data_IF_355258238126
#
_entry.id   IF_355258238126
#
_cell.length_a   1.000
_cell.length_b   1.000
_cell.length_c   1.000
_cell.angle_alpha   90.00
_cell.angle_beta   90.00
_cell.angle_gamma   90.00
#
_symmetry.space_group_name_H-M   'P 1'
#
loop_
_entity.id
_entity.type
_entity.pdbx_description
1 polymer ?
#
# COMPACT_ATOMS: atom_id res chain seq x y z
N UNK A 1 15.39 -25.28 31.96
CA UNK A 1 15.41 -26.86 32.23
C UNK A 1 14.85 -27.13 30.88
N UNK A 2 15.56 -28.37 30.42
CA UNK A 2 15.11 -29.16 29.37
C UNK A 2 13.99 -29.72 29.36
N UNK A 3 13.09 -29.57 28.62
CA UNK A 3 11.59 -29.76 28.48
C UNK A 3 11.89 -31.76 28.16
N UNK A 4 11.35 -32.56 28.99
CA UNK A 4 11.29 -33.91 28.48
C UNK A 4 10.66 -34.04 26.75
N UNK A 5 10.80 -34.58 26.01
CA UNK A 5 10.92 -35.09 24.69
C UNK A 5 9.23 -35.48 24.81
N UNK A 6 9.03 -36.50 25.73
CA UNK A 6 7.36 -36.47 25.32
C UNK A 6 6.06 -35.74 25.66
N UNK A 7 6.64 -34.53 26.86
CA UNK A 7 5.96 -33.46 26.84
C UNK A 7 5.93 -32.45 25.89
N UNK A 8 6.29 -32.38 24.92
CA UNK A 8 6.81 -31.68 23.58
C UNK A 8 6.05 -31.88 22.76
N UNK A 9 6.31 -33.49 22.20
CA UNK A 9 5.45 -34.16 21.38
C UNK A 9 3.77 -34.74 21.86
N UNK A 10 3.39 -33.97 23.34
CA UNK A 10 2.16 -34.20 23.60
C UNK A 10 1.51 -32.68 23.78
N UNK A 11 2.13 -31.66 23.94
CA UNK A 11 1.37 -30.46 23.57
C UNK A 11 1.60 -30.11 22.14
N UNK A 12 2.37 -30.62 21.02
CA UNK A 12 2.52 -30.73 19.76
C UNK A 12 0.99 -31.36 18.99
N UNK A 13 0.84 -32.20 19.19
CA UNK A 13 0.09 -33.48 18.94
C UNK A 13 -1.48 -33.15 19.31
N UNK A 14 -1.57 -32.39 20.28
CA UNK A 14 -2.94 -32.30 20.54
C UNK A 14 -3.21 -33.37 21.86
N UNK A 15 -4.94 -33.31 22.13
CA UNK A 15 -5.41 -34.36 23.07
C UNK A 15 -6.94 -35.28 22.61
N UNK A 16 -6.92 -35.98 23.49
CA UNK A 16 -7.79 -37.19 23.02
C UNK A 16 -7.01 -38.94 21.96
N UNK A 17 -7.40 -38.39 20.73
CA UNK A 17 -7.10 -39.66 19.89
C UNK A 17 -5.88 -39.55 19.08
N UNK A 18 -5.41 -38.59 19.41
CA UNK A 18 -4.10 -37.96 18.42
C UNK A 18 -2.72 -38.09 19.19
N UNK A 19 -2.74 -38.81 20.81
CA UNK A 19 -2.09 -39.13 21.85
C UNK A 19 -1.95 -40.43 21.68
N UNK A 20 -0.98 -40.87 21.03
CA UNK A 20 -0.44 -42.60 21.30
C UNK A 20 0.09 -42.73 22.53
N UNK A 21 0.05 -41.89 23.51
CA UNK A 21 0.02 -41.91 24.79
C UNK A 21 -1.02 -41.98 25.90
N UNK A 22 -1.02 -43.70 26.46
CA UNK A 22 -2.27 -43.85 27.81
C UNK A 22 -1.79 -43.06 28.70
N UNK A 23 -2.17 -42.03 28.72
CA UNK A 23 -2.75 -41.59 30.26
C UNK A 23 -1.45 -41.16 31.34
N UNK A 24 -0.18 -41.94 30.96
CA UNK A 24 1.08 -42.20 31.95
C UNK A 24 1.73 -40.42 32.12
N UNK A 25 2.40 -40.03 31.41
CA UNK A 25 2.85 -38.65 31.64
C UNK A 25 2.01 -37.68 31.43
N UNK A 26 1.38 -37.18 32.79
CA UNK A 26 1.05 -36.17 33.06
C UNK A 26 1.61 -34.78 32.92
N UNK A 27 1.22 -34.05 32.41
CA UNK A 27 1.68 -32.56 32.29
C UNK A 27 1.33 -31.95 33.30
N UNK A 28 2.58 -31.05 33.75
CA UNK A 28 2.56 -30.68 35.12
C UNK A 28 1.90 -29.50 35.08
N UNK A 29 1.11 -28.77 36.12
CA UNK A 29 -0.18 -27.59 35.93
C UNK A 29 -0.41 -26.56 34.96
N UNK A 30 1.30 -26.34 34.67
CA UNK A 30 1.19 -24.91 34.08
C UNK A 30 0.93 -25.39 32.49
N UNK A 31 1.36 -26.48 32.31
CA UNK A 31 1.92 -27.04 30.75
C UNK A 31 0.23 -27.79 30.31
N UNK A 32 -0.25 -27.95 31.73
CA UNK A 32 -1.89 -28.31 31.76
C UNK A 32 -2.72 -27.29 30.94
N UNK A 33 -2.28 -25.93 31.72
CA UNK A 33 -3.30 -25.04 31.17
C UNK A 33 -3.06 -24.25 29.56
N UNK A 34 -1.14 -24.39 29.48
CA UNK A 34 -0.89 -24.58 28.39
C UNK A 34 -1.61 -25.51 26.67
N UNK A 35 -2.03 -26.59 27.20
CA UNK A 35 -2.42 -27.77 26.45
C UNK A 35 -3.98 -26.94 26.10
N UNK A 36 -4.62 -26.86 27.64
CA UNK A 36 -6.31 -26.17 27.56
C UNK A 36 -6.52 -24.95 26.62
N UNK A 37 -5.43 -24.15 26.54
CA UNK A 37 -5.43 -23.31 25.74
C UNK A 37 -5.37 -23.52 24.57
N UNK A 38 -4.25 -24.67 23.99
CA UNK A 38 -4.29 -24.82 22.66
C UNK A 38 -5.90 -25.35 22.33
N UNK A 39 -6.00 -26.33 23.03
CA UNK A 39 -7.40 -27.15 22.48
C UNK A 39 -8.75 -25.95 22.73
N UNK A 40 -8.44 -25.50 23.43
CA UNK A 40 -9.96 -23.84 23.44
C UNK A 40 -9.51 -23.18 21.61
N UNK A 41 -8.45 -23.38 20.91
CA UNK A 41 -8.23 -22.26 19.60
C UNK A 41 -8.46 -23.55 18.56
N UNK A 42 -7.60 -24.76 18.49
CA UNK A 42 -7.52 -25.43 18.21
C UNK A 42 -8.07 -27.00 17.41
N UNK A 43 -9.43 -27.43 18.93
CA UNK A 43 -10.11 -28.20 19.25
C UNK A 43 -11.28 -28.36 18.83
N UNK A 44 -11.79 -26.60 18.54
CA UNK A 44 -13.29 -26.02 18.69
C UNK A 44 -13.88 -26.64 17.90
N UNK A 45 -15.25 -27.17 17.89
CA UNK A 45 -16.16 -27.46 16.62
C UNK A 45 -16.53 -26.22 15.80
N UNK A 46 -16.68 -26.25 14.48
CA UNK A 46 -17.83 -25.10 14.02
C UNK A 46 -19.13 -24.96 14.10
N UNK A 47 -19.19 -24.60 15.62
CA UNK A 47 -21.15 -24.37 15.62
C UNK A 47 -21.30 -22.53 16.06
N UNK A 48 -22.01 -22.17 14.55
CA UNK A 48 -22.39 -21.00 15.13
C UNK A 48 -23.77 -21.25 16.02
N UNK A 49 -23.54 -20.15 17.54
CA UNK A 49 -24.59 -20.21 18.51
C UNK A 49 -24.27 -19.14 19.23
N UNK A 50 -25.20 -18.10 19.45
CA UNK A 50 -24.67 -16.95 20.11
C UNK A 50 -25.18 -17.79 21.88
N UNK A 51 -24.31 -17.24 22.82
CA UNK A 51 -24.83 -17.47 24.31
C UNK A 51 -24.04 -17.60 25.48
N UNK A 52 -22.46 -17.86 25.05
CA UNK A 52 -21.51 -18.22 26.14
C UNK A 52 -20.11 -18.05 25.98
N UNK A 53 -19.73 -17.56 24.64
CA UNK A 53 -18.09 -17.47 24.24
C UNK A 53 -17.17 -15.96 25.00
N UNK A 54 -18.10 -15.48 25.34
CA UNK A 54 -17.30 -13.63 25.42
C UNK A 54 -16.25 -13.95 26.70
N UNK A 55 -16.97 -14.82 28.25
CA UNK A 55 -16.33 -14.72 29.10
C UNK A 55 -15.08 -15.65 29.26
N UNK A 56 -14.67 -16.71 27.92
CA UNK A 56 -14.07 -17.57 27.92
C UNK A 56 -12.90 -17.52 26.97
N UNK A 57 -12.49 -16.24 26.00
CA UNK A 57 -11.95 -16.00 25.28
C UNK A 57 -11.52 -14.88 25.81
N UNK A 58 -11.88 -14.06 26.71
CA UNK A 58 -11.02 -12.82 27.29
C UNK A 58 -10.17 -13.35 28.13
N UNK A 59 -10.23 -14.61 28.94
CA UNK A 59 -9.43 -15.68 30.03
C UNK A 59 -8.59 -16.49 28.95
N UNK A 60 -8.98 -16.76 27.94
CA UNK A 60 -7.74 -17.81 27.27
C UNK A 60 -6.72 -16.20 26.57
N UNK A 61 -7.13 -15.10 25.97
CA UNK A 61 -6.12 -14.28 25.81
C UNK A 61 -5.23 -13.96 26.79
N UNK A 62 -5.95 -13.69 27.98
CA UNK A 62 -5.27 -13.15 29.26
C UNK A 62 -3.69 -14.81 29.64
N UNK A 63 -4.15 -15.88 29.56
CA UNK A 63 -3.54 -17.40 29.32
C UNK A 63 -2.60 -17.62 28.51
N UNK A 64 -2.51 -16.93 27.63
CA UNK A 64 -1.57 -17.14 26.51
C UNK A 64 -0.46 -16.12 26.62
N UNK A 65 -0.85 -14.74 26.61
CA UNK A 65 0.46 -13.69 27.08
C UNK A 65 1.14 -14.17 28.70
N UNK A 66 0.81 -15.16 29.44
CA UNK A 66 0.93 -15.61 30.50
C UNK A 66 1.99 -16.99 30.64
N UNK A 67 1.60 -17.62 29.78
CA UNK A 67 2.66 -18.56 28.92
C UNK A 67 3.38 -18.88 27.86
N UNK A 68 2.88 -17.96 26.69
CA UNK A 68 3.80 -17.68 25.39
C UNK A 68 4.77 -17.02 25.35
N UNK A 69 5.59 -16.68 25.00
CA UNK A 69 6.33 -15.32 24.19
C UNK A 69 5.91 -14.58 23.30
N UNK A 70 5.98 -13.29 23.13
CA UNK A 70 5.31 -12.25 22.43
C UNK A 70 5.28 -12.57 20.88
N UNK A 71 6.21 -13.40 20.38
CA UNK A 71 6.22 -13.22 19.04
C UNK A 71 5.28 -15.03 18.87
N UNK A 72 5.14 -15.78 19.57
CA UNK A 72 4.27 -16.93 19.51
C UNK A 72 2.92 -16.25 19.69
N UNK A 73 2.16 -15.69 20.32
CA UNK A 73 1.26 -14.98 21.01
C UNK A 73 0.34 -14.17 19.97
N UNK A 74 1.59 -13.49 19.09
CA UNK A 74 1.12 -12.90 17.88
C UNK A 74 0.43 -13.99 16.67
N UNK A 75 1.24 -14.67 16.10
CA UNK A 75 0.71 -15.48 15.80
C UNK A 75 -0.84 -16.42 16.16
N UNK A 76 -0.63 -17.09 17.11
CA UNK A 76 -1.94 -17.64 18.04
C UNK A 76 -3.02 -16.58 17.61
N UNK A 77 -3.01 -15.66 17.97
CA UNK A 77 -3.88 -14.24 17.97
C UNK A 77 -4.42 -14.08 16.21
N UNK A 78 -3.42 -14.32 15.78
CA UNK A 78 -4.10 -13.77 14.37
C UNK A 78 -4.61 -15.55 14.04
N UNK A 79 -4.30 -16.49 13.95
CA UNK A 79 -5.13 -17.20 13.49
C UNK A 79 -6.67 -17.76 15.18
N UNK A 80 -6.54 -16.97 15.52
CA UNK A 80 -7.90 -17.07 16.36
C UNK A 80 -8.64 -16.05 16.34
N UNK A 81 -8.12 -15.00 15.44
CA UNK A 81 -9.20 -13.95 14.67
C UNK A 81 -9.60 -14.39 13.53
N UNK A 82 -9.17 -15.30 13.06
CA UNK A 82 -9.44 -16.00 11.48
C UNK A 82 -10.69 -17.57 12.11
N UNK A 83 -10.37 -18.08 12.95
CA UNK A 83 -11.15 -18.73 13.50
C UNK A 83 -12.34 -18.43 14.63
N UNK A 84 -12.29 -17.33 15.11
CA UNK A 84 -13.41 -17.13 16.21
C UNK A 84 -14.36 -16.35 15.69
N UNK A 85 -13.59 -15.34 14.85
CA UNK A 85 -14.72 -14.59 14.11
C UNK A 85 -14.36 -13.08 14.81
N UNK A 86 -14.34 -12.10 13.59
CA UNK A 86 -13.83 -10.80 14.31
C UNK A 86 -14.72 -10.04 14.94
N UNK A 87 -16.08 -10.44 14.61
CA UNK A 87 -17.45 -9.78 15.31
C UNK A 87 -17.32 -9.60 16.65
N UNK A 88 -17.31 -10.98 17.60
CA UNK A 88 -16.72 -11.38 18.65
C UNK A 88 -15.88 -9.98 19.47
N UNK A 89 -14.63 -10.14 18.90
CA UNK A 89 -13.60 -8.96 19.27
C UNK A 89 -14.01 -7.92 19.51
N UNK A 90 -14.82 -7.42 18.20
CA UNK A 90 -15.13 -5.98 18.15
C UNK A 90 -16.18 -5.86 18.63
N UNK A 91 -17.20 -6.38 19.43
CA UNK A 91 -18.25 -6.21 20.64
C UNK A 91 -17.59 -6.29 21.99
N UNK A 92 -16.37 -6.49 21.88
CA UNK A 92 -15.30 -6.23 23.68
C UNK A 92 -14.19 -5.43 23.29
N UNK A 93 -14.51 -4.01 23.63
CA UNK A 93 -13.72 -2.74 23.59
C UNK A 93 -12.08 -3.53 24.19
N UNK A 94 -12.23 -3.90 24.77
CA UNK A 94 -11.20 -4.54 25.79
C UNK A 94 -10.01 -5.24 25.35
N UNK A 95 -10.89 -6.10 24.14
CA UNK A 95 -10.28 -7.43 23.57
C UNK A 95 -9.52 -6.68 22.42
N UNK A 96 -9.61 -5.02 21.87
CA UNK A 96 -9.47 -4.84 20.62
C UNK A 96 -8.31 -4.48 21.08
N UNK A 97 -8.03 -3.17 22.50
CA UNK A 97 -7.07 -2.79 22.89
C UNK A 97 -5.86 -3.69 23.01
N UNK A 98 -6.23 -4.85 23.22
CA UNK A 98 -4.95 -5.98 23.25
C UNK A 98 -5.06 -6.91 22.10
N UNK A 99 -5.33 -6.71 20.87
CA UNK A 99 -4.76 -6.66 19.78
C UNK A 99 -3.74 -6.08 19.24
N UNK A 100 -2.47 -6.55 18.90
CA UNK A 100 -1.32 -5.39 18.33
C UNK A 100 -1.84 -5.43 16.81
N UNK A 101 -2.47 -3.93 16.31
CA UNK A 101 -3.10 -3.47 15.38
C UNK A 101 -2.01 -4.20 13.90
N UNK A 102 -2.28 -4.97 13.28
CA UNK A 102 -1.11 -5.11 11.81
C UNK A 102 -1.85 -4.84 10.67
N UNK A 103 -1.61 -4.60 9.29
CA UNK A 103 -1.90 -4.20 8.23
C UNK A 103 -2.76 -5.18 7.67
N UNK A 104 -2.94 -6.78 8.40
CA UNK A 104 -3.96 -7.61 7.54
C UNK A 104 -5.20 -7.98 8.54
N UNK A 105 -4.99 -6.99 9.85
CA UNK A 105 -6.57 -6.98 10.60
C UNK A 105 -6.83 -5.28 9.92
N UNK A 106 -6.39 -4.73 9.55
CA UNK A 106 -6.78 -3.22 8.75
C UNK A 106 -7.79 -3.63 7.89
N UNK A 107 -7.14 -4.80 7.08
CA UNK A 107 -7.75 -4.89 5.25
C UNK A 107 -9.09 -5.94 5.95
N UNK A 108 -8.94 -6.43 6.78
CA UNK A 108 -10.07 -7.57 7.29
C UNK A 108 -10.87 -6.50 8.13
N UNK A 109 -10.87 -5.25 8.46
CA UNK A 109 -11.69 -4.85 8.97
C UNK A 109 -12.22 -3.81 7.99
N UNK A 110 -11.45 -3.48 7.20
CA UNK A 110 -12.02 -2.48 6.22
C UNK A 110 -13.06 -3.40 5.14
N UNK A 111 -12.41 -4.52 4.64
CA UNK A 111 -13.22 -5.64 3.83
C UNK A 111 -14.66 -6.20 5.27
N UNK A 112 -14.78 -6.15 6.23
CA UNK A 112 -16.26 -6.30 6.79
C UNK A 112 -16.76 -4.77 7.40
N UNK A 113 -16.61 -4.55 6.40
CA UNK A 113 -17.15 -2.50 7.01
C UNK A 113 -18.46 -2.39 7.13
N UNK A 114 -19.10 -3.11 6.08
CA UNK A 114 -20.74 -2.75 5.75
C UNK A 114 -21.64 -3.77 7.08
N UNK A 115 -20.74 -4.69 7.38
CA UNK A 115 -21.28 -5.55 8.64
C UNK A 115 -20.72 -5.53 10.24
N UNK A 116 -20.03 -4.41 10.15
CA UNK A 116 -19.70 -4.31 11.05
C UNK A 116 -20.89 -3.10 12.26
N UNK A 117 -20.98 -4.00 13.07
CA UNK A 117 -22.11 -3.34 14.17
C UNK A 117 -21.78 -1.43 14.42
N UNK A 118 -22.62 -0.80 14.43
CA UNK A 118 -22.56 0.66 14.31
C UNK A 118 -21.66 1.15 15.65
N UNK A 119 -22.08 0.30 16.75
CA UNK A 119 -21.95 0.35 18.21
C UNK A 119 -20.20 0.07 18.60
N UNK A 120 -19.62 -1.21 17.43
CA UNK A 120 -18.39 -1.42 17.22
C UNK A 120 -17.41 -0.54 16.13
N UNK A 121 -17.90 0.03 15.27
CA UNK A 121 -17.34 0.42 14.31
C UNK A 121 -16.66 2.05 14.59
N UNK A 122 -16.83 2.36 16.08
CA UNK A 122 -15.69 3.08 16.46
C UNK A 122 -14.51 2.73 16.84
N UNK A 123 -14.34 1.18 17.29
CA UNK A 123 -13.45 0.55 17.61
C UNK A 123 -12.69 0.44 16.97
N UNK A 124 -13.31 -0.24 15.65
CA UNK A 124 -12.82 -0.65 14.36
C UNK A 124 -12.12 0.17 14.22
N UNK A 125 -12.65 1.73 13.90
CA UNK A 125 -11.97 2.78 13.41
C UNK A 125 -10.60 3.21 13.89
N UNK A 126 -10.43 3.05 15.59
CA UNK A 126 -9.65 3.24 16.37
C UNK A 126 -8.06 2.55 16.40
N UNK A 127 -8.73 1.47 15.74
CA UNK A 127 -7.48 0.35 15.74
C UNK A 127 -7.21 0.73 14.01
N UNK A 128 -7.83 0.86 13.19
CA UNK A 128 -7.34 1.60 11.93
C UNK A 128 -6.37 2.76 12.05
N UNK A 129 -6.94 3.64 12.49
CA UNK A 129 -5.78 5.04 12.70
C UNK A 129 -4.60 4.61 13.86
N UNK A 130 -4.68 3.69 14.67
CA UNK A 130 -2.92 3.39 15.32
C UNK A 130 -2.17 2.83 14.21
N UNK A 131 -2.81 2.03 13.13
CA UNK A 131 -1.87 1.53 12.06
C UNK A 131 -1.54 2.46 11.22
N UNK A 132 -2.49 3.08 10.83
CA UNK A 132 -2.54 4.57 9.80
C UNK A 132 -1.60 5.18 10.33
N UNK A 133 -1.74 5.87 11.56
CA UNK A 133 -0.86 6.65 12.29
C UNK A 133 0.74 6.67 12.28
N UNK A 134 0.94 5.04 12.91
CA UNK A 134 2.26 4.37 12.61
C UNK A 134 3.07 4.30 11.25
N UNK A 135 2.50 3.90 10.56
CA UNK A 135 2.70 4.34 8.83
C UNK A 135 2.86 5.66 8.18
N UNK A 136 2.19 6.91 8.91
CA UNK A 136 2.42 7.91 8.43
C UNK A 136 3.80 8.70 9.40
N UNK A 137 4.07 8.19 10.75
CA UNK A 137 4.70 8.69 11.06
C UNK A 137 6.57 8.22 10.27
N UNK A 138 6.24 6.89 9.91
CA UNK A 138 7.42 5.86 9.49
C UNK A 138 7.87 6.77 8.06
N UNK A 139 6.65 6.78 7.23
CA UNK A 139 6.54 6.95 5.76
C UNK A 139 6.79 8.38 5.36
N UNK A 140 5.76 9.67 6.42
CA UNK A 140 6.00 10.89 5.91
C UNK A 140 7.33 11.78 5.48
N UNK A 141 8.27 11.57 6.26
CA UNK A 141 9.33 11.97 6.29
C UNK A 141 10.33 12.22 5.04
N UNK A 142 10.35 10.74 4.45
CA UNK A 142 10.69 9.95 3.47
C UNK A 142 10.39 11.17 2.27
N UNK A 143 8.61 10.46 2.40
CA UNK A 143 8.27 10.83 1.09
C UNK A 143 7.98 12.52 1.04
N UNK A 144 7.94 13.47 1.64
CA UNK A 144 7.91 14.65 2.01
C UNK A 144 9.30 15.03 1.27
N UNK A 145 10.15 14.66 1.91
CA UNK A 145 11.76 14.72 1.40
C UNK A 145 12.18 14.80 -0.12
N UNK A 146 11.40 13.37 -0.64
CA UNK A 146 12.00 12.76 -2.01
C UNK A 146 11.31 13.73 -2.83
N UNK A 147 9.68 13.64 -2.79
CA UNK A 147 8.72 14.70 -3.38
C UNK A 147 9.27 16.31 -3.67
N UNK A 148 9.81 16.93 -2.54
CA UNK A 148 9.75 18.09 -2.02
C UNK A 148 11.05 18.09 -2.95
N UNK A 149 12.12 17.45 -2.78
CA UNK A 149 13.34 17.51 -3.59
C UNK A 149 13.23 17.29 -5.25
N UNK A 150 12.51 16.71 -5.04
CA UNK A 150 12.17 16.38 -7.07
C UNK A 150 11.37 17.73 -7.76
N UNK A 151 10.33 18.12 -6.59
CA UNK A 151 9.29 19.29 -7.03
C UNK A 151 10.48 20.53 -7.64
N UNK A 152 11.65 20.58 -6.67
CA UNK A 152 12.68 21.89 -6.65
C UNK A 152 13.46 21.50 -7.80
N UNK A 153 14.20 20.48 -8.24
CA UNK A 153 14.46 19.82 -9.44
C UNK A 153 13.54 20.00 -10.68
N UNK A 154 12.39 19.29 -10.34
CA UNK A 154 11.65 19.78 -11.54
C UNK A 154 11.18 21.12 -12.11
N UNK A 155 11.14 22.38 -10.74
CA UNK A 155 11.15 23.71 -10.91
C UNK A 155 12.37 24.24 -11.74
N UNK A 156 12.33 24.19 -13.03
CA UNK A 156 13.53 25.08 -13.71
C UNK A 156 13.14 26.20 -13.99
N UNK A 157 14.29 26.96 -14.12
CA UNK A 157 14.26 28.70 -14.35
C UNK A 157 15.44 28.52 -16.01
N UNK A 158 14.18 29.21 -16.53
CA UNK A 158 15.47 30.47 -17.42
C UNK A 158 16.36 31.51 -16.97
N UNK A 159 16.53 31.82 -16.05
CA UNK A 159 17.07 32.91 -14.85
C UNK A 159 18.25 32.35 -14.09
N UNK A 160 18.55 31.68 -14.19
CA UNK A 160 19.24 30.77 -12.70
C UNK A 160 20.37 31.89 -12.52
N UNK A 161 20.52 31.90 -10.96
CA UNK A 161 21.98 32.21 -10.37
C UNK A 161 23.16 31.18 -10.67
N UNK A 162 24.43 32.20 -10.92
CA UNK A 162 25.55 31.48 -11.29
C UNK A 162 26.00 29.78 -10.98
N UNK A 163 25.53 29.90 -9.65
CA UNK A 163 25.10 28.77 -8.70
C UNK A 163 24.44 27.57 -8.87
N UNK A 164 23.40 28.18 -9.23
CA UNK A 164 22.33 27.12 -9.74
C UNK A 164 22.05 26.39 -11.51
N UNK A 165 23.03 26.74 -12.45
CA UNK A 165 22.93 26.55 -14.03
C UNK A 165 23.27 24.86 -13.82
N UNK A 166 22.20 24.34 -14.47
CA UNK A 166 22.53 22.93 -14.93
C UNK A 166 23.25 23.09 -16.18
N UNK A 167 24.94 22.94 -16.49
CA UNK A 167 25.97 23.26 -17.22
C UNK A 167 25.31 22.12 -18.35
N UNK A 168 24.81 20.99 -17.87
CA UNK A 168 24.82 19.80 -19.34
C UNK A 168 24.01 20.22 -19.90
N UNK A 169 22.43 20.76 -19.46
CA UNK A 169 20.97 21.33 -20.33
C UNK A 169 21.68 22.72 -21.12
N UNK A 170 22.11 23.34 -20.25
CA UNK A 170 23.12 24.74 -20.48
C UNK A 170 23.64 24.37 -22.25
N UNK A 171 24.51 23.83 -21.86
CA UNK A 171 25.40 23.49 -23.10
C UNK A 171 24.51 22.82 -24.04
N UNK A 172 23.55 21.89 -23.93
CA UNK A 172 23.02 20.87 -25.07
C UNK A 172 22.24 22.06 -25.57
N UNK A 173 21.41 22.47 -24.85
CA UNK A 173 20.24 23.62 -25.63
C UNK A 173 21.61 25.36 -26.50
N UNK A 174 22.31 25.39 -26.47
CA UNK A 174 23.32 25.80 -26.61
C UNK A 174 24.09 25.97 -27.77
N UNK A 175 24.42 24.21 -27.75
CA UNK A 175 25.10 23.75 -29.18
C UNK A 175 25.03 24.43 -30.58
N UNK A 176 23.97 24.88 -30.96
CA UNK A 176 24.21 25.65 -32.29
C UNK A 176 24.53 27.07 -32.00
N UNK A 177 25.12 27.59 -30.99
CA UNK A 177 25.92 28.34 -30.55
C UNK A 177 27.30 28.42 -30.44
N UNK A 178 28.32 27.21 -30.80
CA UNK A 178 29.59 26.76 -30.79
C UNK A 178 30.08 27.63 -31.72
N UNK A 179 31.51 28.25 -31.11
CA UNK A 179 32.17 29.02 -31.75
C UNK A 179 33.70 27.87 -32.12
N UNK A 180 34.03 27.38 -33.43
CA UNK A 180 35.29 26.83 -33.35
C UNK A 180 36.59 27.33 -33.35
N UNK A 181 36.31 28.42 -33.53
CA UNK A 181 37.64 29.79 -33.10
C UNK A 181 38.02 29.64 -31.77
N UNK A 182 37.09 29.36 -31.00
CA UNK A 182 37.46 29.78 -29.55
C UNK A 182 37.35 28.43 -28.73
N UNK A 183 37.13 27.34 -29.62
CA UNK A 183 36.38 25.98 -28.76
C UNK A 183 35.29 26.23 -27.98
N UNK A 184 34.58 27.06 -27.77
CA UNK A 184 34.17 27.03 -26.53
C UNK A 184 31.80 27.84 -27.46
N UNK A 185 31.05 27.25 -26.19
CA UNK A 185 29.64 27.36 -26.04
C UNK A 185 29.76 28.50 -25.66
N UNK A 186 28.86 29.55 -26.09
CA UNK A 186 28.55 30.88 -26.01
C UNK A 186 26.96 30.89 -25.89
N UNK A 187 26.18 30.68 -24.22
CA UNK A 187 25.00 30.43 -23.64
C UNK A 187 24.49 31.50 -23.50
N UNK A 188 23.24 31.45 -24.62
CA UNK A 188 22.24 32.21 -24.65
C UNK A 188 20.85 31.97 -23.96
N UNK A 189 21.12 30.78 -23.70
CA UNK A 189 19.78 30.57 -23.20
C UNK A 189 20.36 29.69 -22.08
N UNK A 190 20.34 29.92 -20.42
CA UNK A 190 21.18 29.74 -19.73
C UNK A 190 19.32 28.66 -18.74
N UNK A 191 19.72 27.85 -18.28
CA UNK A 191 19.18 26.52 -17.81
C UNK A 191 19.49 26.41 -16.52
N UNK A 192 18.84 26.44 -15.47
CA UNK A 192 18.85 25.94 -14.22
C UNK A 192 18.21 25.60 -13.55
N UNK A 193 18.33 25.01 -11.94
CA UNK A 193 17.61 25.17 -10.89
C UNK A 193 16.46 26.45 -10.22
N UNK A 194 15.21 26.47 -10.13
CA UNK A 194 14.77 27.57 -9.47
C UNK A 194 14.88 27.33 -8.22
N UNK A 195 15.33 27.97 -7.37
CA UNK A 195 14.93 28.28 -6.13
C UNK A 195 13.99 28.87 -5.88
N UNK A 196 12.88 28.51 -5.31
CA UNK A 196 11.60 29.41 -4.49
C UNK A 196 10.76 30.13 -5.18
N UNK A 197 10.90 29.37 -6.85
CA UNK A 197 9.47 29.95 -7.53
C UNK A 197 8.27 29.59 -6.99
N UNK A 198 7.49 30.23 -6.33
CA UNK A 198 6.16 29.78 -6.27
C UNK A 198 5.24 28.90 -7.05
N UNK A 199 4.74 28.08 -6.55
CA UNK A 199 4.34 26.96 -7.38
C UNK A 199 4.48 26.48 -8.57
N UNK A 200 4.72 25.22 -9.01
CA UNK A 200 4.79 24.39 -9.46
C UNK A 200 4.44 23.44 -9.02
N UNK A 201 2.85 23.69 -8.66
CA UNK A 201 1.81 22.93 -8.58
C UNK A 201 1.83 21.40 -9.41
N UNK A 202 2.55 20.53 -8.91
CA UNK A 202 2.08 18.80 -9.53
C UNK A 202 1.13 18.77 -9.19
N UNK A 203 0.59 17.80 -10.03
CA UNK A 203 -1.16 17.15 -9.67
C UNK A 203 -0.85 15.49 -9.65
N UNK A 204 -0.64 15.05 -8.75
CA UNK A 204 -0.99 14.01 -8.62
C UNK A 204 -2.09 13.07 -8.71
N UNK A 205 -2.33 12.13 -9.34
CA UNK A 205 -3.42 11.36 -9.75
C UNK A 205 -3.56 10.20 -9.23
N UNK A 206 -3.87 9.55 -7.84
CA UNK A 206 -3.94 8.08 -7.33
C UNK A 206 -4.77 7.06 -7.69
N UNK A 207 -4.88 6.53 -8.51
CA UNK A 207 -5.96 5.39 -9.36
C UNK A 207 -6.01 4.12 -8.52
N UNK A 208 -6.98 4.03 -7.29
CA UNK A 208 -6.71 2.45 -6.64
C UNK A 208 -8.01 1.63 -7.04
N UNK A 209 -7.48 0.08 -7.06
CA UNK A 209 -8.07 -0.82 -7.61
C UNK A 209 -8.60 -1.69 -6.19
N UNK A 210 -10.17 -1.60 -5.70
CA UNK A 210 -10.62 -1.41 -4.38
C UNK A 210 -11.12 -3.79 -4.59
N UNK A 211 -10.12 -4.35 -5.90
CA UNK A 211 -10.28 -5.67 -5.40
C UNK A 211 -9.77 -6.29 -4.23
N UNK A 212 -10.36 -7.50 -3.65
CA UNK A 212 -9.97 -7.93 -2.31
C UNK A 212 -7.95 -8.41 -2.80
N UNK A 213 -7.75 -8.77 -3.70
CA UNK A 213 -6.25 -8.96 -4.09
C UNK A 213 -5.28 -7.65 -3.20
N UNK A 214 -6.03 -6.75 -3.83
CA UNK A 214 -5.22 -5.00 -3.74
C UNK A 214 -5.28 -4.23 -2.01
N UNK A 215 -5.73 -5.17 -1.33
CA UNK A 215 -6.50 -4.78 0.21
C UNK A 215 -5.03 -4.08 1.21
N UNK A 216 -3.80 -5.10 0.75
CA UNK A 216 -2.61 -4.26 1.56
C UNK A 216 -2.55 -2.81 0.69
N UNK A 217 -2.51 -2.63 -0.71
CA UNK A 217 -2.02 -1.66 -1.43
C UNK A 217 -2.97 -0.51 -1.39
N UNK A 218 -4.07 -0.53 -1.12
CA UNK A 218 -5.33 0.72 -0.52
C UNK A 218 -4.68 1.18 0.83
N UNK A 219 -4.40 0.40 1.68
CA UNK A 219 -3.53 0.94 3.17
C UNK A 219 -2.83 1.72 2.74
N UNK A 220 -1.38 1.32 1.77
CA UNK A 220 -0.40 2.17 1.82
C UNK A 220 -0.73 3.27 1.53
N UNK A 221 -2.18 3.16 -0.14
CA UNK A 221 -1.69 4.52 -0.61
C UNK A 221 -3.20 5.39 -0.55
N UNK A 222 -3.76 5.08 1.07
CA UNK A 222 -4.37 6.26 1.67
C UNK A 222 -3.45 6.42 2.42
N UNK A 223 -2.49 6.33 3.00
CA UNK A 223 -1.34 7.04 3.69
C UNK A 223 -0.61 7.84 2.98
N UNK A 224 -0.40 7.21 2.22
CA UNK A 224 1.05 7.92 0.98
C UNK A 224 0.11 9.37 0.18
N UNK A 225 -1.74 8.86 0.42
CA UNK A 225 -2.34 9.73 -0.47
C UNK A 225 -2.42 10.54 0.80
N UNK A 226 -2.89 10.93 1.97
CA UNK A 226 -2.46 11.95 2.82
C UNK A 226 -1.45 12.59 2.82
N UNK A 227 -0.42 11.81 3.17
CA UNK A 227 1.12 12.66 3.49
C UNK A 227 1.09 13.57 2.14
N UNK A 228 0.62 12.66 0.37
CA UNK A 228 0.92 14.32 -0.29
C UNK A 228 0.12 15.38 -0.47
N UNK A 229 -1.52 15.01 0.15
CA UNK A 229 -2.48 15.99 0.20
C UNK A 229 -2.08 17.23 1.25
N UNK A 230 -0.89 16.84 2.39
CA UNK A 230 -0.79 17.47 3.53
C UNK A 230 0.23 18.48 2.72
N UNK A 231 0.59 18.36 1.59
CA UNK A 231 1.62 19.37 0.61
C UNK A 231 1.47 20.51 0.39
N UNK A 232 1.55 21.37 0.11
CA UNK A 232 0.73 23.01 -0.99
C UNK A 232 1.47 22.65 -2.28
N UNK A 233 2.58 22.21 -2.42
CA UNK A 233 3.21 22.16 -4.05
C UNK A 233 2.62 20.62 -4.68
N UNK A 234 1.88 20.41 -3.82
CA UNK A 234 1.06 19.36 -4.98
C UNK A 234 -0.10 19.04 -4.29
N UNK A 235 -1.02 19.14 -5.42
CA UNK A 235 -2.96 18.56 -5.76
C UNK A 235 -2.68 16.98 -5.91
N UNK A 236 -3.40 16.24 -4.97
CA UNK A 236 -3.66 14.83 -5.28
C UNK A 236 -5.14 15.02 -5.39
N UNK A 237 -5.39 13.65 -5.90
CA UNK A 237 -6.56 13.58 -6.16
C UNK A 237 -6.87 11.93 -6.23
N UNK A 238 -7.61 11.73 -5.43
CA UNK A 238 -8.11 9.64 -5.29
C UNK A 238 -9.14 9.05 -5.75
N UNK A 239 -8.66 8.65 -6.62
CA UNK A 239 -9.95 7.87 -7.31
C UNK A 239 -9.63 6.38 -7.05
N UNK A 240 -10.92 6.04 -6.38
CA UNK A 240 -11.18 4.22 -5.99
C UNK A 240 -11.89 3.36 -7.08
N UNK A 241 -11.47 2.60 -7.66
CA UNK A 241 -12.43 1.46 -8.87
C UNK A 241 -12.88 -0.04 -8.39
N UNK A 242 -13.88 -0.29 -8.63
CA UNK A 242 -13.97 -1.73 -8.78
C UNK A 242 -14.67 -1.70 -9.89
N UNK A 243 -16.42 -1.94 -10.46
CA UNK A 243 -16.64 -1.75 -11.22
C UNK A 243 -17.74 -0.29 -11.55
N UNK A 244 -17.72 0.48 -10.20
CA UNK A 244 -17.64 1.93 -10.54
C UNK A 244 -16.60 2.41 -9.91
N UNK A 245 -17.09 4.24 -10.61
CA UNK A 245 -16.06 5.23 -9.39
C UNK A 245 -16.11 5.76 -8.78
N UNK A 246 -15.43 6.00 -7.51
CA UNK A 246 -15.64 6.61 -6.52
C UNK A 246 -14.49 7.65 -6.44
N UNK A 247 -14.80 8.81 -6.99
CA UNK A 247 -13.51 9.86 -6.31
C UNK A 247 -13.57 10.39 -4.68
N UNK A 248 -12.49 9.54 -3.93
CA UNK A 248 -12.13 10.18 -2.59
C UNK A 248 -11.42 11.13 -2.15
N UNK A 249 -11.20 12.09 -3.14
CA UNK A 249 -10.10 13.40 -2.70
C UNK A 249 -10.35 13.88 -1.55
N UNK A 250 -12.13 14.43 -1.41
CA UNK A 250 -12.52 14.99 0.25
C UNK A 250 -11.82 14.35 1.03
N UNK A 251 -11.53 13.27 1.27
CA UNK A 251 -11.63 12.24 2.37
C UNK A 251 -9.93 12.09 2.49
N UNK A 252 -8.72 12.44 1.59
CA UNK A 252 -7.66 12.74 1.86
C UNK A 252 -6.91 12.89 2.72
N UNK A 253 -7.86 14.09 3.79
CA UNK A 253 -6.96 14.53 5.15
C UNK A 253 -6.94 13.53 5.80
N UNK A 254 -7.81 12.44 5.70
CA UNK A 254 -8.10 10.82 7.00
C UNK A 254 -7.68 9.94 6.26
N UNK A 255 -7.18 9.02 6.06
CA UNK A 255 -6.51 7.75 5.34
C UNK A 255 -7.71 6.69 6.36
N UNK A 256 -8.10 7.10 7.17
CA UNK A 256 -9.06 6.36 7.97
C UNK A 256 -10.22 6.41 7.19
N UNK A 257 -10.99 7.51 6.71
CA UNK A 257 -11.87 8.07 5.96
C UNK A 257 -12.00 7.34 4.15
N UNK A 258 -10.56 7.05 3.98
CA UNK A 258 -10.69 6.67 3.06
C UNK A 258 -10.81 5.21 2.92
N UNK A 259 -10.01 4.42 3.76
CA UNK A 259 -10.15 3.31 4.13
C UNK A 259 -11.81 2.86 4.35
N UNK A 260 -12.11 3.40 5.36
CA UNK A 260 -13.91 3.40 5.06
C UNK A 260 -14.69 3.45 4.58
N UNK A 261 -13.86 4.40 3.08
CA UNK A 261 -15.02 4.67 2.11
C UNK A 261 -14.62 3.48 1.03
N UNK A 262 -13.82 3.08 0.74
CA UNK A 262 -13.10 1.94 0.06
C UNK A 262 -14.41 0.77 0.05
N UNK A 263 -14.87 0.35 -0.84
CA UNK A 263 -15.79 -0.55 -0.76
C UNK A 263 -14.92 -2.40 -1.61
N UNK A 264 -14.45 -3.50 -0.49
CA UNK A 264 -13.63 -4.25 -1.02
C UNK A 264 -14.81 -5.07 -1.68
N UNK A 265 -14.44 -5.12 -2.97
CA UNK A 265 -15.77 -6.56 -3.38
C UNK A 265 -15.96 -5.94 -4.77
N UNK A 266 -16.62 -7.17 -5.65
CA UNK A 266 -16.84 -6.44 -7.45
C UNK A 266 -15.96 -6.71 -8.26
N UNK A 267 -16.22 -7.09 -9.45
CA UNK A 267 -15.50 -7.00 -10.74
C UNK A 267 -14.33 -6.00 -11.06
N UNK A 268 -13.58 -5.45 -11.82
CA UNK A 268 -13.03 -5.17 -12.22
C UNK A 268 -12.95 -3.68 -13.67
N UNK A 269 -12.97 -2.40 -13.51
CA UNK A 269 -13.55 -1.82 -14.81
C UNK A 269 -12.51 -0.70 -14.62
N UNK A 270 -10.95 -1.34 -15.44
CA UNK A 270 -9.71 0.14 -15.67
C UNK A 270 -10.10 0.81 -16.32
N UNK A 271 -10.87 0.58 -17.83
CA UNK A 271 -10.94 1.15 -18.52
C UNK A 271 -12.09 2.51 -18.05
N UNK A 272 -12.56 1.96 -17.16
CA UNK A 272 -13.47 3.24 -16.83
C UNK A 272 -13.37 4.21 -15.90
N UNK A 273 -12.28 4.09 -15.08
CA UNK A 273 -11.52 4.26 -13.95
C UNK A 273 -10.27 5.21 -14.84
N UNK A 274 -9.71 4.90 -15.76
CA UNK A 274 -8.96 5.46 -16.52
C UNK A 274 -9.53 6.83 -17.39
N UNK A 275 -10.63 6.09 -17.92
CA UNK A 275 -11.59 7.51 -18.74
C UNK A 275 -12.42 8.67 -17.19
N UNK A 276 -12.13 8.44 -16.23
CA UNK A 276 -12.26 8.94 -14.94
C UNK A 276 -11.19 10.07 -14.91
N UNK A 277 -9.69 9.35 -14.70
CA UNK A 277 -9.24 10.06 -14.81
C UNK A 277 -8.58 11.14 -15.60
N UNK A 278 -8.91 11.04 -16.85
CA UNK A 278 -8.60 11.46 -17.80
C UNK A 278 -9.41 13.09 -17.69
N UNK A 279 -10.83 12.58 -17.17
CA UNK A 279 -11.52 13.89 -16.92
C UNK A 279 -10.90 14.86 -15.85
N UNK A 280 -9.73 14.88 -14.96
CA UNK A 280 -9.44 15.19 -13.85
C UNK A 280 -8.13 15.41 -14.39
N UNK A 281 -7.26 15.39 -15.41
CA UNK A 281 -6.19 15.71 -16.27
C UNK A 281 -6.11 17.29 -16.89
N UNK A 282 -5.69 18.50 -15.87
CA UNK A 282 -6.05 19.94 -16.23
C UNK A 282 -4.60 20.50 -16.96
N UNK A 283 -3.55 19.67 -16.37
CA UNK A 283 -2.06 20.02 -17.07
C UNK A 283 -1.42 18.98 -17.19
N UNK A 284 -1.44 18.95 -18.21
CA UNK A 284 -0.59 17.21 -18.39
C UNK A 284 1.09 16.96 -18.31
N UNK A 285 1.74 17.70 -18.74
CA UNK A 285 2.83 18.77 -18.44
C UNK A 285 3.16 18.01 -16.94
N UNK A 286 2.39 18.55 -15.90
CA UNK A 286 2.46 18.56 -14.58
C UNK A 286 1.47 17.46 -13.51
N UNK A 287 0.94 16.81 -14.65
CA UNK A 287 0.51 15.30 -14.43
C UNK A 287 1.27 14.27 -13.91
N UNK A 288 0.90 13.48 -12.85
CA UNK A 288 1.21 12.10 -12.43
C UNK A 288 0.30 11.16 -12.39
N UNK A 289 0.04 10.28 -13.09
CA UNK A 289 -0.92 9.15 -12.41
C UNK A 289 -0.68 8.13 -12.33
N UNK A 290 -1.01 7.73 -10.96
CA UNK A 290 -0.11 6.32 -10.39
C UNK A 290 -1.56 5.07 -10.65
N UNK A 291 -1.76 4.01 -11.68
CA UNK A 291 -2.78 3.50 -11.25
C UNK A 291 -2.38 2.56 -10.32
N UNK A 292 -3.09 1.81 -9.29
CA UNK A 292 -2.31 0.67 -8.36
C UNK A 292 -3.42 -0.03 -8.46
N UNK A 293 -3.07 -1.46 -9.62
CA UNK A 293 -4.18 -2.57 -9.94
C UNK A 293 -3.21 -3.51 -10.36
N UNK A 294 -3.84 -4.92 -10.19
CA UNK A 294 -2.99 -6.03 -10.44
C UNK A 294 -3.07 -6.43 -12.19
N UNK A 295 -3.83 -5.49 -12.85
CA UNK A 295 -4.19 -5.35 -14.06
C UNK A 295 -5.35 -6.55 -14.92
N UNK A 296 -5.70 -7.40 -13.99
CA UNK A 296 -7.02 -7.84 -14.28
C UNK A 296 -8.22 -6.91 -15.12
N UNK A 297 -8.15 -6.82 -15.97
CA UNK A 297 -9.58 -5.94 -16.57
C UNK A 297 -10.76 -6.81 -16.93
N UNK A 298 -11.47 -6.36 -16.42
CA UNK A 298 -12.86 -6.83 -16.31
C UNK A 298 -13.89 -5.76 -17.69
N UNK A 299 -13.21 -5.00 -18.14
CA UNK A 299 -14.16 -4.04 -19.02
C UNK A 299 -13.38 -4.54 -20.67
N UNK A 300 -13.42 -3.58 -21.08
CA UNK A 300 -12.78 -3.52 -22.71
C UNK A 300 -11.14 -3.45 -22.69
N UNK A 301 -9.95 -4.19 -22.53
CA UNK A 301 -8.80 -4.22 -22.62
C UNK A 301 -8.08 -3.36 -23.91
N UNK A 302 -8.54 -3.60 -24.69
CA UNK A 302 -7.80 -2.51 -26.04
C UNK A 302 -8.83 -1.57 -25.71
N UNK A 303 -9.41 -0.87 -25.44
CA UNK A 303 -9.87 0.96 -24.87
C UNK A 303 -8.76 1.32 -23.47
N UNK A 304 -8.68 0.47 -22.71
CA UNK A 304 -8.36 0.14 -21.75
C UNK A 304 -6.61 0.84 -22.44
N UNK A 305 -5.86 0.24 -23.04
CA UNK A 305 -4.32 0.40 -23.41
C UNK A 305 -4.61 1.97 -24.78
N UNK A 306 -5.21 2.01 -25.07
CA UNK A 306 -5.47 3.04 -25.97
C UNK A 306 -6.23 4.52 -25.15
N UNK A 307 -6.62 4.07 -23.70
CA UNK A 307 -6.71 5.50 -22.84
C UNK A 307 -5.46 6.19 -22.38
N UNK A 308 -4.74 4.77 -21.85
CA UNK A 308 -3.14 4.81 -21.39
C UNK A 308 -2.34 5.28 -22.46
N UNK A 309 -2.46 5.11 -23.97
CA UNK A 309 -1.93 6.03 -24.86
C UNK A 309 -1.91 7.35 -24.95
N UNK A 310 -3.16 7.63 -24.84
CA UNK A 310 -3.92 9.00 -25.13
C UNK A 310 -3.16 9.85 -24.18
N UNK A 311 -3.08 9.49 -22.47
CA UNK A 311 -2.80 9.96 -21.52
C UNK A 311 -1.50 10.10 -21.20
N UNK A 312 -0.63 9.33 -22.02
CA UNK A 312 0.90 9.56 -22.01
C UNK A 312 1.45 10.72 -23.34
N UNK A 313 0.88 9.88 -24.53
CA UNK A 313 0.55 11.04 -25.46
C UNK A 313 0.09 12.57 -25.15
N UNK A 314 -0.99 13.16 -24.03
CA UNK A 314 -0.96 14.19 -23.79
C UNK A 314 0.17 14.74 -22.99
N UNK A 315 1.34 14.48 -22.59
CA UNK A 315 2.27 14.95 -22.07
C UNK A 315 2.36 14.66 -20.19
N UNK A 316 1.39 14.01 -19.95
CA UNK A 316 1.12 13.15 -18.81
C UNK A 316 2.46 12.01 -18.33
N UNK A 317 2.60 11.66 -17.15
CA UNK A 317 3.36 10.19 -16.57
C UNK A 317 2.98 9.87 -16.10
N UNK A 318 2.22 8.50 -16.43
CA UNK A 318 1.66 7.56 -16.15
C UNK A 318 2.36 6.10 -15.86
N UNK A 319 2.38 5.22 -14.52
CA UNK A 319 2.67 4.76 -13.87
C UNK A 319 1.81 3.63 -13.45
N UNK A 320 1.57 2.40 -13.49
CA UNK A 320 0.90 1.36 -13.33
C UNK A 320 2.19 0.21 -12.49
N UNK A 321 1.47 0.57 -10.71
CA UNK A 321 1.98 -0.84 -9.92
C UNK A 321 1.31 -1.60 -9.24
N UNK A 322 2.00 -2.71 -10.10
CA UNK A 322 0.93 -4.07 -10.06
C UNK A 322 0.53 -4.72 -8.32
N UNK A 323 1.53 -3.88 -7.12
CA UNK A 323 1.20 -4.13 -6.19
C UNK A 323 1.95 -3.08 -5.14
N UNK A 324 1.46 -2.55 -3.96
CA UNK A 324 2.18 -1.82 -3.08
C UNK A 324 2.24 -2.40 -1.90
N UNK A 325 3.11 -3.88 -1.76
CA UNK A 325 2.89 -4.36 -0.45
C UNK A 325 4.48 -4.68 -0.20
N UNK A 326 4.84 -5.11 0.87
CA UNK A 326 5.46 -5.56 1.81
C UNK A 326 5.50 -7.45 1.25
N UNK A 327 4.95 -7.84 0.36
CA UNK A 327 4.58 -9.47 0.12
C UNK A 327 4.98 -9.41 -1.47
N UNK A 328 6.23 -10.01 -1.84
CA UNK A 328 6.78 -9.71 -2.81
C UNK A 328 6.69 -10.62 -3.97
N UNK A 329 5.26 -11.04 -4.30
CA UNK A 329 4.84 -12.00 -5.59
C UNK A 329 3.21 -11.42 -5.94
N UNK A 330 2.62 -10.66 -6.15
CA UNK A 330 2.23 -9.92 -6.91
C UNK A 330 1.38 -11.02 -8.37
N UNK A 331 0.30 -11.69 -7.99
CA UNK A 331 -0.38 -11.81 -9.09
C UNK A 331 -0.83 -10.79 -9.88
N UNK A 332 -0.53 -10.38 -10.87
CA UNK A 332 -0.54 -9.74 -11.98
C UNK A 332 -1.34 -10.03 -13.86
N UNK A 333 -1.76 -9.64 -14.57
CA UNK A 333 -1.99 -9.92 -15.92
C UNK A 333 -0.73 -9.54 -16.98
N UNK A 334 0.28 -10.43 -16.73
CA UNK A 334 1.29 -10.15 -17.68
C UNK A 334 1.21 -9.60 -19.12
N UNK A 335 -0.07 -9.43 -19.60
CA UNK A 335 -0.22 -9.49 -21.14
C UNK A 335 -0.85 -7.82 -21.08
N UNK A 336 -1.76 -7.49 -20.59
CA UNK A 336 -2.37 -6.08 -19.81
C UNK A 336 -0.83 -5.54 -19.77
N UNK A 337 -0.06 -6.11 -18.35
CA UNK A 337 1.17 -5.37 -18.06
C UNK A 337 2.30 -4.66 -19.20
N UNK A 338 2.37 -5.88 -20.42
CA UNK A 338 2.90 -5.90 -21.56
C UNK A 338 3.18 -4.50 -22.55
N UNK A 339 1.33 -4.64 -22.94
CA UNK A 339 0.68 -3.81 -23.16
C UNK A 339 0.93 -2.41 -22.69
N UNK A 340 0.54 -2.26 -21.98
CA UNK A 340 0.77 -0.34 -20.82
C UNK A 340 2.37 -0.61 -21.53
N UNK A 341 3.58 -1.39 -20.93
CA UNK A 341 4.56 -0.92 -21.28
C UNK A 341 4.96 -1.02 -22.65
N UNK A 342 4.55 -1.12 -23.43
CA UNK A 342 4.65 -0.94 -24.70
C UNK A 342 3.92 0.85 -25.71
N UNK A 343 2.77 1.32 -24.67
CA UNK A 343 2.11 2.39 -24.78
C UNK A 343 2.98 3.83 -23.94
N UNK A 344 4.39 3.36 -23.25
CA UNK A 344 4.59 3.82 -22.54
C UNK A 344 4.64 4.01 -20.96
N UNK A 345 3.88 3.26 -20.63
CA UNK A 345 3.37 3.10 -19.02
C UNK A 345 4.26 1.79 -18.43
N UNK A 346 5.12 2.28 -17.47
CA UNK A 346 6.01 0.98 -17.14
C UNK A 346 5.03 0.19 -15.98
N UNK A 347 5.02 -0.74 -16.17
CA UNK A 347 4.49 -2.01 -14.78
C UNK A 347 4.80 -2.88 -13.79
N UNK A 348 5.49 -2.29 -13.04
CA UNK A 348 5.87 -3.45 -11.62
C UNK A 348 5.28 -3.28 -10.98
N UNK A 349 5.73 -3.99 -9.75
CA UNK A 349 5.47 -4.61 -8.25
C UNK A 349 6.73 -3.27 -7.06
N UNK A 350 5.88 -2.10 -6.41
CA UNK A 350 6.65 -1.14 -5.40
C UNK A 350 6.48 -1.54 -4.34
N UNK A 351 7.61 -1.96 -3.52
CA UNK A 351 7.48 -2.04 -2.02
C UNK A 351 6.97 -0.62 -1.53
N UNK A 352 5.92 -0.57 -0.60
CA UNK A 352 6.25 0.74 0.02
C UNK A 352 7.19 1.49 0.54
N UNK A 353 8.33 1.26 0.88
CA UNK A 353 9.84 2.05 1.28
C UNK A 353 10.19 2.63 0.04
N UNK A 354 9.87 2.16 -1.37
CA UNK A 354 10.57 2.70 -2.57
C UNK A 354 9.62 3.99 -3.38
N UNK A 355 8.30 3.86 -2.35
CA UNK A 355 7.43 4.53 -3.89
C UNK A 355 7.66 5.64 -3.65
N UNK A 356 8.07 6.38 -2.28
CA UNK A 356 8.79 8.03 -2.41
C UNK A 356 9.75 8.26 -3.61
N UNK A 357 10.78 7.44 -3.75
CA UNK A 357 11.47 7.39 -4.85
C UNK A 357 11.21 7.46 -6.57
N UNK A 358 10.21 6.49 -6.63
CA UNK A 358 9.26 6.57 -7.63
C UNK A 358 8.25 7.88 -7.64
N UNK A 359 8.06 8.28 -6.87
CA UNK A 359 7.24 9.28 -7.18
C UNK A 359 8.30 10.38 -6.84
N UNK A 360 9.27 11.11 -6.67
CA UNK A 360 10.42 11.22 -7.00
C UNK A 360 10.56 11.78 -8.86
N UNK A 361 11.37 10.49 -9.11
CA UNK A 361 11.66 10.02 -10.83
C UNK A 361 10.44 10.40 -11.68
N UNK A 362 8.81 9.94 -11.55
CA UNK A 362 7.75 10.45 -12.02
C UNK A 362 7.52 12.15 -12.18
N UNK A 363 7.98 12.79 -11.08
CA UNK A 363 7.86 13.99 -11.06
C UNK A 363 9.18 15.02 -11.97
N UNK A 364 10.43 14.31 -11.99
CA UNK A 364 11.47 14.19 -12.61
C UNK A 364 11.51 14.39 -13.86
N UNK A 365 10.20 13.37 -14.68
CA UNK A 365 9.91 12.68 -16.11
C UNK A 365 11.39 12.21 -15.83
N UNK A 366 12.03 11.59 -15.47
CA UNK A 366 13.29 10.55 -15.32
C UNK A 366 12.35 9.15 -16.24
N UNK A 367 13.44 8.41 -16.80
CA UNK A 367 12.80 7.23 -17.39
C UNK A 367 12.40 6.24 -16.17
N UNK A 368 11.21 5.55 -15.98
CA UNK A 368 10.49 5.20 -14.88
C UNK A 368 11.33 3.55 -14.89
N UNK A 369 11.24 3.01 -15.83
CA UNK A 369 11.22 1.62 -16.61
C UNK A 369 13.01 1.46 -16.18
N UNK A 370 14.12 2.44 -16.69
CA UNK A 370 15.42 2.14 -16.01
C UNK A 370 15.70 2.76 -14.54
N UNK A 371 14.82 3.40 -14.03
CA UNK A 371 14.67 3.94 -12.66
C UNK A 371 14.53 2.26 -11.83
N UNK A 372 13.22 1.62 -12.00
CA UNK A 372 12.72 0.40 -11.31
C UNK A 372 14.20 -0.88 -11.74
N UNK A 373 15.05 -0.86 -13.27
CA UNK A 373 15.93 -1.58 -13.21
C UNK A 373 16.97 -1.56 -12.31
N UNK A 374 17.35 0.08 -11.59
CA UNK A 374 18.31 0.25 -10.98
C UNK A 374 18.03 -0.06 -9.56
N UNK A 375 16.98 -0.40 -9.15
CA UNK A 375 16.22 -0.98 -7.92
C UNK A 375 16.07 -2.15 -7.29
N UNK A 376 16.69 -2.88 -8.70
CA UNK A 376 16.70 -4.67 -9.18
C UNK A 376 14.99 -4.97 -8.48
N UNK A 377 13.66 -3.91 -9.33
CA UNK A 377 12.71 -4.46 -9.41
C UNK A 377 12.16 -4.82 -11.06
N UNK A 378 11.74 -6.17 -10.60
CA UNK A 378 11.09 -6.43 -12.55
C UNK A 378 10.58 -6.02 -12.74
N UNK A 379 10.86 -5.25 -13.77
CA UNK A 379 10.42 -4.62 -15.01
C UNK A 379 9.15 -5.40 -16.16
N UNK A 380 8.64 -5.56 -16.75
CA UNK A 380 7.89 -6.06 -17.64
C UNK A 380 8.68 -5.76 -18.92
N UNK A 381 9.57 -5.14 -18.77
CA UNK A 381 10.55 -4.75 -20.26
C UNK A 381 11.69 -5.34 -20.51
N UNK A 382 12.10 -6.40 -21.19
CA UNK A 382 12.80 -7.29 -21.88
C UNK A 382 14.05 -7.84 -21.07
N UNK A 383 14.41 -9.20 -20.88
CA UNK A 383 15.01 -9.97 -22.05
C UNK A 383 14.53 -11.52 -21.36
#
# INVERSE_FOLDING_TARGET
>A
MTRDRLTRWRLVLGGGAADGIDLAAGLGAADQQRDQALAALYDGERRGGLGGSAPRVARWLGDIRTYFPSSVVQVMQADAMERLGLYQLLTEPEMMEAVQPDIKLVTTLVGLGRVIPEHSRATARSVVRRVTDELEERLRARTVQAVTGALNRAARTRRPRPADIDWRRTIAANLQHYLPEHRTVVPERLVGYARRANQVERHVILCLDQSGSMAESVVYASVFGAVLASMRSVSTSLVAFDTEVVDLTEELDDPVDVLFGVQLGGGTDINRALAYCQGLVRQPADTVLVLISDLYEGGIAEEMVRRARDVVGSGATMVALLALSDSGAPSYDAAHAAALAEVGVPAFACTPDLFPDLMAAAIEKRDLAAWAASEDIVTSHGD
#
